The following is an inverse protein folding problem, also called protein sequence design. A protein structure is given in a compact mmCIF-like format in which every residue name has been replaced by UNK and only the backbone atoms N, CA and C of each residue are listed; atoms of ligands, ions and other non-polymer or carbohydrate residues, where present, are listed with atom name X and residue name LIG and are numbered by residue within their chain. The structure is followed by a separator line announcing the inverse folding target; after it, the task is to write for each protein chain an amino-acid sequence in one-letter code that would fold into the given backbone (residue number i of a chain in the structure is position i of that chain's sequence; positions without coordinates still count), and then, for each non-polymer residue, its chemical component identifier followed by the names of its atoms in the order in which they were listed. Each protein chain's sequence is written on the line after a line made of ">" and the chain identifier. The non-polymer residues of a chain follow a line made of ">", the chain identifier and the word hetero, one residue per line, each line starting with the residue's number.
data_IF_123802413795
#
_entry.id   IF_123802413795
#
_cell.length_a   1.000
_cell.length_b   1.000
_cell.length_c   1.000
_cell.angle_alpha   90.00
_cell.angle_beta   90.00
_cell.angle_gamma   90.00
#
_symmetry.space_group_name_H-M   'P 1'
#
loop_
_entity.id
_entity.type
_entity.pdbx_description
1 polymer ?
#
# COMPACT_ATOMS: atom_id res chain seq x y z
N UNK A 1 17.28 -12.61 -89.04
CA UNK A 1 16.48 -12.79 -88.09
C UNK A 1 17.03 -12.78 -86.72
N UNK A 2 17.01 -11.48 -85.67
CA UNK A 2 18.10 -11.65 -85.01
C UNK A 2 16.91 -11.67 -83.47
N UNK A 3 17.75 -13.45 -83.46
CA UNK A 3 16.81 -13.87 -81.59
C UNK A 3 17.42 -13.26 -80.74
N UNK A 4 16.71 -11.97 -79.81
CA UNK A 4 16.69 -11.66 -78.32
C UNK A 4 17.13 -12.99 -77.38
N UNK A 5 18.10 -12.66 -76.61
CA UNK A 5 18.17 -13.65 -75.87
C UNK A 5 17.70 -13.05 -74.21
N UNK A 6 16.18 -13.58 -73.82
CA UNK A 6 16.11 -13.06 -72.32
C UNK A 6 16.96 -13.40 -71.38
N UNK A 7 16.69 -12.46 -70.76
CA UNK A 7 18.12 -12.79 -69.26
C UNK A 7 17.13 -13.69 -68.34
N UNK A 8 17.29 -15.15 -67.95
CA UNK A 8 15.92 -15.38 -66.67
C UNK A 8 16.91 -14.88 -65.32
N UNK A 9 17.81 -13.96 -65.08
CA UNK A 9 18.40 -13.98 -63.75
C UNK A 9 18.12 -12.86 -63.34
N UNK A 10 17.64 -11.84 -63.85
CA UNK A 10 16.96 -10.47 -63.49
C UNK A 10 15.71 -10.69 -62.88
N UNK A 11 14.75 -11.56 -63.16
CA UNK A 11 13.77 -12.18 -62.89
C UNK A 11 13.82 -12.50 -61.09
N UNK A 12 14.59 -13.41 -61.21
CA UNK A 12 14.76 -14.63 -60.17
C UNK A 12 15.05 -12.89 -58.94
N UNK A 13 16.40 -12.12 -59.07
CA UNK A 13 16.93 -11.52 -58.34
C UNK A 13 15.36 -10.54 -57.88
N UNK A 14 14.70 -9.98 -58.62
CA UNK A 14 14.00 -9.07 -58.58
C UNK A 14 12.21 -9.92 -57.50
N UNK A 15 12.66 -11.18 -58.14
CA UNK A 15 11.66 -11.49 -57.56
C UNK A 15 12.16 -12.22 -55.51
N UNK A 16 13.20 -12.30 -55.72
CA UNK A 16 14.07 -13.05 -54.08
C UNK A 16 13.62 -11.20 -53.54
N UNK A 17 14.05 -10.03 -53.89
CA UNK A 17 14.09 -9.14 -52.98
C UNK A 17 12.47 -8.35 -52.95
N UNK A 18 11.67 -8.83 -53.56
CA UNK A 18 9.98 -8.36 -53.81
C UNK A 18 9.50 -9.75 -52.30
N UNK A 19 10.22 -10.79 -52.44
CA UNK A 19 9.80 -11.80 -51.60
C UNK A 19 10.51 -11.25 -50.37
N UNK A 20 11.70 -10.97 -50.10
CA UNK A 20 12.48 -10.32 -48.84
C UNK A 20 11.57 -8.89 -47.94
N UNK A 21 11.19 -8.35 -49.15
CA UNK A 21 10.84 -6.86 -48.52
C UNK A 21 9.57 -6.92 -48.02
N UNK A 22 8.75 -8.14 -48.46
CA UNK A 22 7.33 -8.27 -47.84
C UNK A 22 7.44 -9.11 -46.62
N UNK A 23 8.55 -9.82 -46.61
CA UNK A 23 9.15 -10.55 -45.74
C UNK A 23 9.14 -9.71 -44.38
N UNK A 24 10.04 -9.48 -44.42
CA UNK A 24 10.61 -8.03 -43.65
C UNK A 24 9.45 -7.50 -42.87
N UNK A 25 8.51 -6.60 -43.61
CA UNK A 25 7.83 -5.60 -43.73
C UNK A 25 6.55 -6.53 -42.38
N UNK A 26 6.05 -8.11 -42.88
CA UNK A 26 5.13 -8.88 -41.84
C UNK A 26 6.01 -9.06 -40.94
N UNK A 27 7.14 -9.32 -40.85
CA UNK A 27 7.77 -9.46 -39.51
C UNK A 27 8.15 -8.11 -38.44
N UNK A 28 8.10 -6.89 -39.29
CA UNK A 28 8.25 -5.68 -38.60
C UNK A 28 6.61 -5.29 -37.96
N UNK A 29 5.59 -5.36 -39.11
CA UNK A 29 4.05 -5.37 -37.81
C UNK A 29 3.89 -6.24 -37.22
N UNK A 30 4.06 -7.42 -37.00
CA UNK A 30 3.95 -8.55 -36.59
C UNK A 30 4.70 -8.03 -35.02
N UNK A 31 5.91 -7.75 -34.69
CA UNK A 31 6.28 -7.28 -34.01
C UNK A 31 5.87 -5.78 -33.63
N UNK A 32 5.62 -5.11 -33.99
CA UNK A 32 4.90 -3.82 -33.53
C UNK A 32 3.39 -3.91 -33.21
N UNK A 33 2.63 -4.88 -33.47
CA UNK A 33 1.46 -5.49 -33.08
C UNK A 33 1.39 -6.09 -31.74
N UNK A 34 2.69 -7.14 -31.51
CA UNK A 34 2.64 -7.81 -29.91
C UNK A 34 3.54 -7.03 -29.03
N UNK A 35 4.27 -5.38 -29.32
CA UNK A 35 4.09 -5.07 -28.46
C UNK A 35 3.30 -3.48 -28.03
N UNK A 36 2.59 -3.50 -28.83
CA UNK A 36 1.16 -2.62 -28.50
C UNK A 36 0.34 -3.11 -27.87
N UNK A 37 0.04 -4.31 -28.31
CA UNK A 37 -1.19 -5.41 -27.40
C UNK A 37 -0.45 -5.86 -25.91
N UNK A 38 0.79 -5.71 -26.00
CA UNK A 38 1.11 -5.88 -24.17
C UNK A 38 0.94 -4.63 -23.73
N UNK A 39 1.58 -3.70 -24.32
CA UNK A 39 1.59 -2.24 -23.60
C UNK A 39 -0.41 -1.91 -23.73
N UNK A 40 -0.91 -2.36 -24.17
CA UNK A 40 -2.31 -1.74 -23.82
C UNK A 40 -2.82 -3.21 -22.71
N UNK A 41 -2.15 -4.31 -23.25
CA UNK A 41 -2.71 -5.62 -22.04
C UNK A 41 -2.55 -5.32 -20.34
N UNK A 42 -1.35 -4.62 -20.25
CA UNK A 42 -0.72 -3.64 -18.95
C UNK A 42 -1.33 -2.12 -18.72
N UNK A 43 -1.90 -1.59 -19.64
CA UNK A 43 -2.78 -0.59 -19.28
C UNK A 43 -4.13 -0.90 -18.54
N UNK A 44 -4.27 -1.60 -19.33
CA UNK A 44 -5.76 -2.31 -18.62
C UNK A 44 -5.78 -2.60 -17.54
N UNK A 45 -5.17 -4.17 -17.09
CA UNK A 45 -4.83 -4.35 -15.98
C UNK A 45 -4.21 -3.42 -14.60
N UNK A 46 -3.68 -2.34 -15.27
CA UNK A 46 -3.36 -1.05 -14.02
C UNK A 46 -5.01 -0.40 -13.98
N UNK A 47 -5.52 -0.29 -14.97
CA UNK A 47 -7.11 0.34 -14.88
C UNK A 47 -8.08 -0.43 -14.10
N UNK A 48 -7.80 -1.76 -14.09
CA UNK A 48 -8.78 -2.73 -13.02
C UNK A 48 -8.07 -2.40 -11.66
N UNK A 49 -6.58 -2.66 -11.75
CA UNK A 49 -6.37 -2.68 -10.23
C UNK A 49 -6.41 -0.96 -9.28
N UNK A 50 -6.79 0.16 -10.35
CA UNK A 50 -6.77 1.22 -10.05
C UNK A 50 -8.64 1.14 -9.36
N UNK A 51 -9.39 0.53 -10.26
CA UNK A 51 -10.67 0.53 -9.56
C UNK A 51 -11.07 -0.36 -8.72
N UNK A 52 -10.38 -1.33 -8.32
CA UNK A 52 -10.56 -2.07 -7.35
C UNK A 52 -10.31 -1.55 -5.89
N UNK A 53 -8.48 -0.67 -6.02
CA UNK A 53 -8.42 0.26 -5.23
C UNK A 53 -9.68 1.04 -4.53
N UNK A 54 -9.97 2.08 -5.58
CA UNK A 54 -11.02 2.91 -5.23
C UNK A 54 -12.11 2.60 -4.32
N UNK A 55 -12.64 1.11 -4.80
CA UNK A 55 -13.39 0.31 -3.89
C UNK A 55 -13.24 -0.27 -2.84
N UNK A 56 -11.83 -0.49 -3.06
CA UNK A 56 -11.41 -0.94 -1.25
C UNK A 56 -11.53 0.39 -0.14
N UNK A 57 -11.15 0.97 -0.80
CA UNK A 57 -10.66 2.56 -0.31
C UNK A 57 -12.13 3.35 0.21
N UNK A 58 -13.22 3.11 -0.83
CA UNK A 58 -14.49 3.93 -0.59
C UNK A 58 -15.18 3.14 0.46
N UNK A 59 -14.87 1.78 0.74
CA UNK A 59 -15.37 0.60 1.92
C UNK A 59 -14.41 1.02 3.15
N UNK A 60 -13.06 0.80 2.89
CA UNK A 60 -12.76 1.66 4.10
C UNK A 60 -12.99 3.01 4.86
N UNK A 61 -13.40 4.08 4.06
CA UNK A 61 -13.46 5.05 4.27
C UNK A 61 -15.34 4.61 4.91
N UNK A 62 -16.35 3.87 4.23
CA UNK A 62 -17.29 3.41 4.91
C UNK A 62 -17.02 3.24 6.43
N UNK A 63 -16.39 2.15 6.47
CA UNK A 63 -16.38 1.73 7.73
C UNK A 63 -15.64 2.77 9.01
N UNK A 64 -14.70 2.92 8.30
CA UNK A 64 -14.29 4.20 9.59
C UNK A 64 -15.19 5.79 9.53
N UNK A 65 -16.00 5.80 8.42
CA UNK A 65 -17.18 6.66 8.95
C UNK A 65 -18.28 6.21 10.20
N UNK A 66 -18.19 5.14 9.73
CA UNK A 66 -19.59 4.27 10.54
C UNK A 66 -19.24 4.13 12.03
N UNK A 67 -17.59 4.02 12.74
CA UNK A 67 -17.00 3.73 14.10
C UNK A 67 -16.56 4.66 14.26
N UNK A 68 -16.15 5.72 13.49
CA UNK A 68 -15.31 6.83 13.90
C UNK A 68 -16.67 7.72 13.78
N UNK A 69 -17.30 8.50 12.87
CA UNK A 69 -18.32 9.47 13.06
C UNK A 69 -19.04 10.02 14.21
N UNK A 70 -19.58 9.47 15.33
CA UNK A 70 -19.62 9.69 16.53
C UNK A 70 -18.78 10.40 17.24
N UNK A 71 -18.99 11.64 18.18
CA UNK A 71 -17.97 12.47 18.91
C UNK A 71 -17.13 12.05 19.76
N UNK A 72 -17.67 10.64 20.37
CA UNK A 72 -17.27 9.78 21.46
C UNK A 72 -16.41 8.95 21.41
N UNK A 73 -15.51 8.79 19.89
CA UNK A 73 -14.65 7.89 19.77
C UNK A 73 -13.54 8.21 19.73
N UNK A 74 -12.29 7.40 20.43
CA UNK A 74 -11.02 7.29 20.49
C UNK A 74 -10.06 6.41 19.71
N UNK A 75 -8.75 7.14 19.00
CA UNK A 75 -8.19 5.89 18.54
C UNK A 75 -7.33 5.41 18.77
N UNK A 76 -6.62 4.42 18.45
CA UNK A 76 -5.12 3.87 19.28
C UNK A 76 -4.87 2.39 17.50
N UNK A 77 -3.86 2.47 18.35
CA UNK A 77 -2.94 0.85 17.73
C UNK A 77 -3.19 -0.31 18.66
N UNK A 78 -3.21 -0.82 17.70
CA UNK A 78 -3.64 -2.36 18.42
C UNK A 78 -2.50 -2.50 19.84
N UNK A 79 -1.13 -2.26 19.55
CA UNK A 79 0.01 -2.50 20.70
C UNK A 79 -0.07 -2.48 21.71
N UNK A 80 -1.10 -1.38 21.64
CA UNK A 80 -1.59 -0.90 23.43
C UNK A 80 -2.75 -1.96 24.00
N UNK A 81 -3.08 -2.67 23.34
CA UNK A 81 -3.62 -3.88 24.16
C UNK A 81 -2.93 -5.50 24.26
N UNK A 82 -1.70 -5.52 24.13
CA UNK A 82 -0.78 -5.92 24.05
C UNK A 82 0.13 -5.78 25.10
N UNK A 83 -0.15 -5.09 26.50
CA UNK A 83 1.02 -5.00 27.17
C UNK A 83 1.73 -6.24 27.83
N UNK A 84 1.42 -7.30 27.47
CA UNK A 84 2.46 -8.28 27.86
C UNK A 84 3.26 -8.91 26.99
N UNK A 85 2.79 -8.38 25.28
CA UNK A 85 3.25 -9.00 24.32
C UNK A 85 4.90 -8.78 24.45
N UNK A 86 5.95 -9.22 24.05
CA UNK A 86 7.28 -8.75 23.83
C UNK A 86 7.05 -8.96 22.14
N UNK A 87 7.97 -7.61 21.90
CA UNK A 87 7.93 -7.24 20.07
C UNK A 87 8.19 -8.66 19.25
N UNK A 88 8.34 -9.82 19.63
CA UNK A 88 8.09 -10.91 18.49
C UNK A 88 6.81 -11.67 18.90
N UNK A 89 6.56 -11.81 19.60
CA UNK A 89 4.96 -11.97 20.39
C UNK A 89 3.64 -11.12 19.76
N UNK A 90 3.85 -9.69 19.71
CA UNK A 90 2.79 -9.00 19.39
C UNK A 90 2.09 -9.28 17.73
N UNK A 91 1.11 -9.89 17.56
CA UNK A 91 0.76 -9.92 16.60
C UNK A 91 -0.05 -8.41 16.10
N UNK A 92 -0.01 -8.39 14.91
CA UNK A 92 -0.57 -7.39 13.95
C UNK A 92 -0.50 -5.73 14.59
N UNK A 93 0.59 -5.33 15.46
CA UNK A 93 0.52 -4.39 16.12
C UNK A 93 0.28 -2.95 15.70
N UNK A 94 0.60 -2.73 14.17
CA UNK A 94 -0.13 -1.46 13.60
C UNK A 94 -1.69 -1.59 13.31
N UNK A 95 -2.45 -2.34 13.84
CA UNK A 95 -3.95 -2.10 13.24
C UNK A 95 -4.40 -1.26 14.37
N UNK A 96 -5.06 -0.11 13.86
CA UNK A 96 -6.18 1.05 14.18
C UNK A 96 -7.22 0.23 15.03
N UNK A 97 -7.91 0.78 15.99
CA UNK A 97 -9.02 0.45 17.49
C UNK A 97 -9.42 1.60 16.85
N UNK A 98 -10.88 1.76 17.09
CA UNK A 98 -11.73 2.73 17.96
C UNK A 98 -12.17 2.08 19.12
N UNK A 99 -12.24 3.13 19.75
CA UNK A 99 -12.56 2.88 21.45
C UNK A 99 -13.96 3.82 21.54
N UNK A 100 -14.79 3.13 22.00
CA UNK A 100 -16.03 4.27 22.62
C UNK A 100 -16.45 4.56 23.75
N UNK A 101 -15.76 6.22 23.88
CA UNK A 101 -15.88 6.46 25.49
C UNK A 101 -16.99 6.66 26.21
N UNK A 102 -18.40 6.49 25.06
CA UNK A 102 -19.64 6.15 26.02
C UNK A 102 -19.44 5.13 26.30
N UNK A 103 -19.17 3.90 25.76
CA UNK A 103 -19.65 2.51 26.37
C UNK A 103 -18.22 1.84 26.44
N UNK A 104 -17.38 1.88 27.51
CA UNK A 104 -15.86 1.69 27.40
C UNK A 104 -15.99 0.28 27.93
N UNK A 105 -17.13 -0.12 27.97
CA UNK A 105 -17.22 -2.17 28.19
C UNK A 105 -17.25 -2.67 27.09
N UNK A 106 -17.55 -1.81 25.75
CA UNK A 106 -17.22 -2.67 24.70
C UNK A 106 -16.28 -2.87 23.78
N UNK A 107 -15.54 -4.08 23.24
CA UNK A 107 -14.38 -4.09 22.80
C UNK A 107 -14.39 -3.58 21.60
N UNK A 108 -13.03 -2.62 21.21
CA UNK A 108 -12.93 -1.81 20.40
C UNK A 108 -13.11 -2.32 18.95
N UNK A 109 -13.43 -1.56 18.12
CA UNK A 109 -13.19 -1.73 16.42
C UNK A 109 -12.34 -1.92 15.63
N UNK A 110 -11.97 -2.69 14.86
CA UNK A 110 -10.61 -2.87 14.10
C UNK A 110 -10.69 -2.49 12.73
N UNK A 111 -10.00 -1.15 12.38
CA UNK A 111 -10.05 -1.12 10.96
C UNK A 111 -9.54 -2.03 9.77
N UNK A 112 -10.04 -2.92 9.60
CA UNK A 112 -9.53 -4.17 8.76
C UNK A 112 -10.86 -4.34 7.82
N UNK A 113 -10.26 -4.82 6.27
CA UNK A 113 -11.22 -5.84 5.64
C UNK A 113 -11.58 -6.95 6.41
N UNK A 114 -10.84 -7.67 7.45
CA UNK A 114 -11.51 -9.20 7.69
C UNK A 114 -10.78 -10.43 7.79
N UNK A 115 -11.52 -10.88 7.45
CA UNK A 115 -10.73 -12.91 7.27
C UNK A 115 -11.57 -13.09 6.06
N UNK A 116 -11.22 -14.08 5.79
CA UNK A 116 -11.75 -14.25 3.82
C UNK A 116 -12.33 -15.60 3.77
N UNK A 117 -12.13 -16.50 5.39
CA UNK A 117 -13.14 -17.50 5.37
C UNK A 117 -14.54 -17.00 6.05
N UNK A 118 -14.83 -15.33 6.20
CA UNK A 118 -16.01 -15.13 6.61
C UNK A 118 -16.71 -14.28 5.04
N UNK A 119 -17.75 -14.37 5.15
CA UNK A 119 -18.65 -13.12 4.33
C UNK A 119 -17.87 -11.74 4.40
N UNK A 120 -18.09 -11.18 3.14
CA UNK A 120 -17.24 -9.61 2.88
C UNK A 120 -18.59 -8.92 3.91
N UNK A 121 -18.03 -7.84 4.72
CA UNK A 121 -18.35 -7.24 5.98
C UNK A 121 -18.53 -7.63 6.96
N UNK A 122 -18.56 -9.19 7.68
CA UNK A 122 -18.49 -9.00 8.55
C UNK A 122 -17.50 -8.28 9.72
N UNK A 123 -16.16 -8.20 9.06
CA UNK A 123 -15.65 -7.34 9.88
C UNK A 123 -15.95 -5.74 10.49
N UNK A 124 -16.96 -5.23 9.54
CA UNK A 124 -17.59 -3.54 9.29
C UNK A 124 -18.96 -3.50 9.96
N UNK A 125 -19.37 -4.81 10.39
CA UNK A 125 -20.62 -4.88 10.89
C UNK A 125 -20.55 -4.70 12.47
N UNK A 126 -21.26 -2.87 12.70
CA UNK A 126 -21.11 -2.77 13.81
C UNK A 126 -21.13 -3.16 15.48
N UNK A 127 -20.08 -3.17 16.35
CA UNK A 127 -20.62 -4.01 17.32
C UNK A 127 -21.55 -3.36 18.03
N UNK A 128 -22.31 -2.67 17.89
CA UNK A 128 -23.08 -2.38 18.74
C UNK A 128 -24.04 -2.81 18.11
N UNK A 129 -25.15 -2.98 18.92
CA UNK A 129 -26.33 -3.87 18.41
C UNK A 129 -27.32 -3.91 20.28
N UNK A 130 -28.39 -2.96 20.34
CA UNK A 130 -29.08 -2.74 21.46
C UNK A 130 -29.42 -4.18 21.84
N UNK A 131 -28.75 -4.58 22.75
CA UNK A 131 -29.24 -5.69 23.72
C UNK A 131 -28.02 -6.67 23.55
N UNK A 132 -27.07 -6.56 23.11
CA UNK A 132 -26.04 -7.93 22.41
C UNK A 132 -25.22 -7.74 23.69
N UNK A 133 -24.15 -9.06 23.88
CA UNK A 133 -23.47 -8.84 24.96
C UNK A 133 -22.26 -8.31 24.41
N UNK A 134 -21.39 -7.91 25.48
CA UNK A 134 -19.76 -6.99 24.91
C UNK A 134 -18.99 -7.88 24.74
N UNK A 135 -19.40 -8.76 23.80
CA UNK A 135 -18.23 -9.50 23.01
C UNK A 135 -18.13 -9.18 21.57
N UNK A 136 -17.07 -9.77 20.69
CA UNK A 136 -16.42 -9.66 19.62
C UNK A 136 -17.69 -11.37 18.94
N UNK A 137 -18.61 -11.02 18.03
CA UNK A 137 -19.14 -11.56 17.16
C UNK A 137 -18.77 -12.71 16.72
N UNK A 138 -19.29 -13.86 16.45
CA UNK A 138 -18.47 -15.38 15.82
C UNK A 138 -17.57 -13.97 14.72
N UNK A 139 -16.79 -14.55 14.38
CA UNK A 139 -16.02 -14.26 12.55
C UNK A 139 -15.66 -13.29 12.99
N UNK A 140 -15.22 -12.79 13.85
CA UNK A 140 -14.30 -11.51 13.99
C UNK A 140 -13.33 -11.88 14.38
N UNK A 141 -12.20 -10.91 13.35
CA UNK A 141 -10.88 -11.11 13.82
C UNK A 141 -10.29 -9.79 14.60
N UNK A 142 -9.86 -10.54 15.95
CA UNK A 142 -9.13 -9.52 16.42
C UNK A 142 -7.66 -9.45 16.52
N UNK A 143 -6.65 -8.43 16.76
CA UNK A 143 -4.88 -8.52 16.45
C UNK A 143 -4.23 -9.90 17.12
N UNK A 144 -4.65 -10.13 18.48
CA UNK A 144 -4.23 -11.04 19.47
C UNK A 144 -4.48 -12.69 18.98
N UNK A 145 -5.62 -12.82 18.10
CA UNK A 145 -5.78 -14.18 17.23
C UNK A 145 -5.23 -14.87 17.09
N UNK A 146 -5.27 -16.38 17.41
CA UNK A 146 -4.13 -16.81 17.07
C UNK A 146 -4.30 -18.48 16.51
N UNK A 147 -6.04 -18.74 15.90
CA UNK A 147 -6.51 -20.00 15.73
C UNK A 147 -6.75 -19.48 14.10
N UNK A 148 -6.66 -17.81 13.56
CA UNK A 148 -7.19 -17.91 11.93
C UNK A 148 -5.49 -17.76 11.52
N UNK A 149 -4.79 -18.49 10.59
CA UNK A 149 -3.97 -18.37 9.90
C UNK A 149 -3.99 -18.62 8.43
N UNK A 150 -4.79 -17.67 7.86
CA UNK A 150 -4.44 -17.53 5.90
C UNK A 150 -3.24 -17.95 5.47
N UNK A 151 -3.50 -18.75 5.00
CA UNK A 151 -2.57 -19.59 3.96
C UNK A 151 -1.54 -17.67 3.29
N UNK A 152 -0.66 -18.32 2.83
CA UNK A 152 0.21 -16.82 2.27
C UNK A 152 -0.27 -16.45 0.62
N UNK A 153 -0.74 -17.40 -0.29
CA UNK A 153 -1.59 -16.99 -1.41
C UNK A 153 -2.75 -16.13 -1.10
N UNK A 154 -3.22 -16.24 0.02
CA UNK A 154 -4.39 -15.66 0.11
C UNK A 154 -4.21 -13.90 0.94
N UNK A 155 -2.96 -13.80 0.82
CA UNK A 155 -2.49 -12.30 1.73
C UNK A 155 -2.26 -11.62 0.73
N UNK A 156 -2.49 -10.52 0.62
CA UNK A 156 -1.54 -8.99 0.18
C UNK A 156 -1.16 -8.37 1.07
N UNK A 157 0.69 -8.20 0.97
CA UNK A 157 1.19 -6.99 1.51
C UNK A 157 0.64 -5.62 1.05
N UNK A 158 -0.13 -4.96 2.51
CA UNK A 158 -0.95 -3.52 2.42
C UNK A 158 0.54 -2.81 2.67
N UNK A 159 1.22 -3.31 3.69
CA UNK A 159 2.80 -2.14 3.85
C UNK A 159 3.71 -3.13 4.30
N UNK A 160 5.04 -2.88 3.05
CA UNK A 160 6.02 -3.89 2.99
C UNK A 160 7.07 -3.28 3.11
N UNK A 161 8.64 -3.70 3.20
CA UNK A 161 9.70 -3.35 3.83
C UNK A 161 10.26 -1.82 3.10
N UNK A 162 9.54 -1.71 1.80
CA UNK A 162 9.61 -0.61 1.69
C UNK A 162 9.36 0.70 2.12
N UNK A 163 8.33 0.32 3.38
CA UNK A 163 7.60 1.46 3.68
C UNK A 163 7.57 1.43 5.13
N UNK A 164 7.89 0.10 5.86
CA UNK A 164 8.25 -0.02 7.21
C UNK A 164 8.80 -1.32 7.35
N UNK A 165 9.67 -1.44 8.38
CA UNK A 165 10.46 -2.42 8.95
C UNK A 165 9.72 -3.45 9.58
N UNK A 166 10.99 -4.72 9.32
CA UNK A 166 10.53 -5.73 9.81
C UNK A 166 10.80 -5.90 11.30
N UNK A 167 9.97 -6.92 12.57
CA UNK A 167 10.62 -6.57 13.72
C UNK A 167 12.01 -7.24 14.15
N UNK A 168 12.39 -5.94 15.06
CA UNK A 168 14.11 -6.37 15.02
C UNK A 168 14.14 -6.28 16.67
N UNK A 169 14.64 -6.74 17.41
CA UNK A 169 14.94 -6.96 19.05
C UNK A 169 13.65 -6.80 19.47
N UNK A 170 13.60 -5.20 20.36
CA UNK A 170 12.21 -5.45 21.14
C UNK A 170 11.44 -3.85 20.72
N UNK A 171 11.45 -4.08 19.18
CA UNK A 171 10.42 -3.18 18.29
C UNK A 171 9.49 -4.05 17.31
N UNK A 172 8.25 -3.97 17.61
CA UNK A 172 7.14 -4.87 17.04
C UNK A 172 7.38 -4.76 15.41
N UNK A 173 6.83 -4.90 14.57
CA UNK A 173 6.95 -5.25 13.02
C UNK A 173 5.83 -3.59 12.93
N UNK A 174 6.52 -3.35 11.84
CA UNK A 174 5.36 -2.31 10.90
C UNK A 174 5.00 -2.88 10.07
N UNK A 175 5.27 -3.65 9.20
CA UNK A 175 4.18 -5.00 8.58
C UNK A 175 2.92 -4.85 8.51
N UNK A 176 1.92 -5.03 7.55
CA UNK A 176 0.82 -5.14 7.71
C UNK A 176 0.49 -5.76 6.13
N UNK A 177 -0.01 -7.23 6.39
CA UNK A 177 -0.73 -7.98 5.38
C UNK A 177 -1.91 -8.59 6.01
N UNK A 178 -2.82 -8.50 5.07
CA UNK A 178 -4.31 -8.88 5.29
C UNK A 178 -4.76 -10.04 3.86
N UNK A 179 -5.49 -10.77 4.68
CA UNK A 179 -6.12 -11.88 3.60
C UNK A 179 -7.01 -10.98 2.74
N UNK A 180 -7.27 -11.51 1.54
CA UNK A 180 -8.14 -10.75 0.10
C UNK A 180 -9.66 -11.46 -0.03
N UNK A 181 -10.58 -10.31 0.87
CA UNK A 181 -11.28 -10.74 1.31
C UNK A 181 -12.49 -10.95 -0.65
N UNK A 182 -13.36 -11.53 -0.68
CA UNK A 182 -14.36 -11.45 -1.46
C UNK A 182 -15.60 -10.10 -1.99
N UNK A 183 -15.23 -9.29 -2.70
CA UNK A 183 -16.44 -8.47 -2.84
C UNK A 183 -17.78 -9.07 -2.23
N UNK A 184 -18.52 -8.04 -1.37
CA UNK A 184 -19.75 -8.87 -1.20
C UNK A 184 -21.07 -9.09 -2.22
N UNK A 185 -21.15 -8.83 -3.34
CA UNK A 185 -22.01 -8.86 -4.77
C UNK A 185 -21.03 -10.01 -5.48
N UNK A 186 -22.14 -11.67 -5.43
CA UNK A 186 -21.62 -12.06 -6.29
C UNK A 186 -21.58 -12.27 -7.44
N UNK A 187 -22.04 -11.59 -8.06
CA UNK A 187 -21.62 -11.49 -9.64
C UNK A 187 -20.83 -10.61 -10.33
N UNK A 188 -20.33 -10.07 -9.09
CA UNK A 188 -19.32 -9.13 -9.20
C UNK A 188 -17.40 -9.68 -8.75
N UNK A 189 -17.04 -10.44 -9.73
CA UNK A 189 -15.35 -11.32 -9.26
C UNK A 189 -14.48 -10.45 -8.91
N UNK A 190 -14.25 -10.54 -7.71
CA UNK A 190 -13.22 -9.25 -7.69
C UNK A 190 -12.95 -9.40 -5.72
N UNK A 191 -11.56 -9.09 -5.52
CA UNK A 191 -11.15 -9.33 -3.99
C UNK A 191 -11.03 -7.57 -3.84
N UNK A 192 -11.11 -7.74 -2.43
CA UNK A 192 -10.57 -6.29 -2.26
C UNK A 192 -9.73 -6.68 -0.63
N UNK A 193 -8.68 -5.85 0.30
CA UNK A 193 -8.37 -5.79 1.71
C UNK A 193 -8.07 -4.47 1.23
N UNK A 194 -8.36 -3.49 2.82
CA UNK A 194 -7.75 -3.02 3.33
C UNK A 194 -7.47 -2.52 4.69
N UNK A 195 -6.75 -1.74 5.26
CA UNK A 195 -6.05 -1.13 6.51
C UNK A 195 -6.17 -0.12 6.82
N UNK A 196 -6.29 0.59 8.15
CA UNK A 196 -6.26 2.19 8.28
C UNK A 196 -5.41 2.02 9.25
N UNK A 197 -4.49 2.75 8.69
CA UNK A 197 -3.60 3.23 9.65
C UNK A 197 -3.71 4.51 10.81
N UNK A 198 -3.34 4.85 11.74
CA UNK A 198 -3.17 6.08 12.95
C UNK A 198 -1.99 6.52 12.02
N UNK A 199 -2.40 7.96 12.08
CA UNK A 199 -1.15 8.68 11.51
C UNK A 199 -1.16 9.93 12.43
N UNK A 200 -1.69 9.59 13.70
CA UNK A 200 -1.17 10.52 15.28
C UNK A 200 0.23 10.19 15.83
N UNK A 201 0.69 8.68 15.83
CA UNK A 201 1.38 8.43 15.82
C UNK A 201 2.74 8.51 14.70
N UNK A 202 2.14 9.04 13.72
CA UNK A 202 3.80 9.25 12.57
C UNK A 202 4.44 10.63 13.36
N UNK A 203 5.93 10.65 13.24
CA UNK A 203 6.55 12.06 13.15
C UNK A 203 6.29 12.60 12.29
N UNK A 204 5.96 13.68 11.88
CA UNK A 204 6.46 14.23 10.49
C UNK A 204 7.69 14.45 11.13
N UNK A 205 8.91 14.32 9.94
CA UNK A 205 10.23 14.28 9.83
C UNK A 205 10.23 16.19 9.35
N UNK A 206 9.39 17.11 9.86
CA UNK A 206 9.73 18.74 9.55
C UNK A 206 10.33 19.21 10.61
N UNK A 207 10.88 18.33 11.56
CA UNK A 207 11.71 18.73 13.34
C UNK A 207 11.97 20.32 12.55
N UNK A 208 11.81 20.73 14.00
CA UNK A 208 12.43 22.18 13.60
C UNK A 208 14.25 22.11 14.13
N UNK A 209 14.51 22.50 12.78
CA UNK A 209 15.69 23.35 13.06
C UNK A 209 16.12 23.73 14.25
N UNK A 210 16.92 23.04 15.28
CA UNK A 210 17.76 23.71 16.27
C UNK A 210 19.01 23.79 16.05
N UNK A 211 19.41 25.48 15.16
CA UNK A 211 20.74 25.82 14.95
C UNK A 211 20.93 26.24 16.41
N UNK A 212 22.52 26.11 16.66
CA UNK A 212 23.00 26.39 18.49
C UNK A 212 22.79 27.67 18.37
N UNK A 213 22.27 27.92 19.71
CA UNK A 213 22.34 29.46 20.04
C UNK A 213 23.54 29.88 20.37
N UNK A 214 24.83 29.47 19.46
CA UNK A 214 25.84 30.36 19.82
C UNK A 214 26.23 31.69 18.75
N UNK A 215 25.57 31.30 18.07
CA UNK A 215 25.63 32.76 17.13
C UNK A 215 25.41 34.03 17.34
N UNK A 216 26.77 34.91 18.20
CA UNK A 216 25.93 36.48 19.00
C UNK A 216 25.22 37.18 17.72
N UNK A 217 24.97 36.79 16.41
CA UNK A 217 24.36 38.00 15.43
C UNK A 217 22.92 37.86 15.17
N UNK A 218 22.07 39.18 15.91
CA UNK A 218 20.73 38.76 16.22
C UNK A 218 20.10 38.66 14.14
N UNK A 219 20.91 39.67 13.55
CA UNK A 219 20.05 40.31 12.56
C UNK A 219 19.77 38.24 11.68
N UNK A 220 21.04 37.39 11.86
CA UNK A 220 20.99 36.29 11.30
C UNK A 220 19.67 35.00 11.96
N UNK A 221 19.20 35.60 12.76
CA UNK A 221 18.13 34.75 13.51
C UNK A 221 17.08 35.44 12.94
N UNK A 222 17.15 36.70 13.13
CA UNK A 222 15.91 37.54 12.60
C UNK A 222 15.63 37.09 10.98
N UNK A 223 16.16 36.84 9.99
CA UNK A 223 16.10 36.15 8.54
C UNK A 223 15.77 34.86 8.79
N UNK A 224 16.29 33.91 9.45
CA UNK A 224 15.53 32.77 9.57
C UNK A 224 14.48 32.68 10.14
N UNK A 225 14.16 33.55 10.85
CA UNK A 225 12.17 33.01 11.53
C UNK A 225 11.44 33.62 10.02
N UNK A 226 11.97 34.38 9.31
CA UNK A 226 11.57 34.80 7.69
C UNK A 226 11.56 33.87 7.18
N UNK A 227 12.37 32.75 7.44
CA UNK A 227 12.34 31.84 6.33
C UNK A 227 11.48 30.79 6.47
N UNK A 228 11.39 29.66 5.42
CA UNK A 228 10.40 28.24 5.63
C UNK A 228 11.23 27.60 6.16
N UNK A 229 10.41 26.99 7.21
CA UNK A 229 11.20 25.82 7.92
C UNK A 229 11.92 24.35 7.32
N UNK A 230 12.97 24.88 7.58
CA UNK A 230 14.23 23.66 7.24
C UNK A 230 14.21 22.57 7.55
N UNK A 231 13.94 21.16 6.74
CA UNK A 231 13.82 20.11 7.97
C UNK A 231 15.03 19.95 8.62
N UNK A 232 14.81 19.64 9.94
CA UNK A 232 15.99 19.37 10.72
C UNK A 232 16.50 17.80 10.79
N UNK A 233 16.86 17.32 9.49
CA UNK A 233 17.70 15.59 9.50
C UNK A 233 18.19 15.35 10.27
N UNK A 234 19.15 16.16 10.76
CA UNK A 234 20.41 15.97 11.08
C UNK A 234 20.17 15.78 12.67
N UNK A 235 19.31 15.62 13.12
CA UNK A 235 18.46 15.51 14.64
C UNK A 235 17.95 14.44 14.27
N UNK A 236 17.73 13.46 13.81
CA UNK A 236 17.33 12.21 14.11
C UNK A 236 18.04 11.17 13.12
N UNK A 237 18.85 10.39 14.57
CA UNK A 237 19.88 9.56 14.58
C UNK A 237 19.80 8.82 12.85
N UNK A 238 20.58 8.50 12.50
CA UNK A 238 20.60 7.57 11.34
C UNK A 238 19.97 8.11 9.71
N UNK A 239 19.57 9.44 10.34
CA UNK A 239 19.27 10.08 9.01
C UNK A 239 19.86 11.77 9.00
N UNK A 240 21.27 11.17 9.30
CA UNK A 240 22.31 12.68 9.54
C UNK A 240 22.89 12.96 7.96
N UNK A 241 23.28 12.29 6.90
CA UNK A 241 23.07 12.30 5.96
C UNK A 241 22.39 13.12 4.97
N UNK A 242 21.27 12.95 5.05
CA UNK A 242 20.04 13.39 3.95
C UNK A 242 19.54 15.31 4.34
N UNK A 243 19.66 15.60 3.24
CA UNK A 243 20.04 17.26 2.98
C UNK A 243 18.42 17.13 2.18
N UNK A 244 17.76 16.21 1.70
CA UNK A 244 16.79 16.84 0.79
C UNK A 244 15.59 15.19 1.18
N UNK A 245 14.41 15.26 0.94
CA UNK A 245 13.28 14.29 1.30
C UNK A 245 13.10 13.24 0.16
N UNK A 246 13.90 13.49 -0.74
CA UNK A 246 13.70 12.75 -2.53
C UNK A 246 14.65 11.58 -1.65
N UNK A 247 15.67 12.04 -1.40
CA UNK A 247 16.64 10.99 -0.77
C UNK A 247 17.06 9.71 -0.45
N UNK A 248 15.58 9.50 0.35
CA UNK A 248 14.90 8.69 0.85
C UNK A 248 14.43 7.02 -0.03
N UNK A 249 14.56 7.98 -1.43
CA UNK A 249 14.07 6.82 -2.11
C UNK A 249 15.91 5.81 -2.78
N UNK A 250 16.56 6.47 -2.71
CA UNK A 250 17.87 6.40 -2.63
C UNK A 250 18.77 5.20 -2.18
N UNK A 251 18.50 5.45 -0.93
CA UNK A 251 18.94 4.56 0.34
C UNK A 251 18.94 2.73 -0.04
N UNK A 252 18.69 2.23 -1.10
CA UNK A 252 18.00 1.27 -1.29
C UNK A 252 19.20 0.54 -2.30
N UNK A 253 20.30 0.54 -1.58
CA UNK A 253 21.72 -0.48 -2.16
C UNK A 253 22.42 -0.91 -0.76
N UNK A 254 23.02 -2.29 -0.41
CA UNK A 254 23.60 -2.31 0.37
C UNK A 254 23.28 -2.57 2.08
N UNK A 255 22.44 -3.56 2.41
CA UNK A 255 23.29 -4.60 3.79
C UNK A 255 22.34 -5.76 2.96
#
# INVERSE_FOLDING_TARGET
>A
MKHSKRSPGFSLILSLTVMAGIVMLLVTLSAFMTVESRAVMNQQLATRAKLNAIVSMRLALAHLQQEAGPDRRSTARADITQSAATASTVRNPMWTGIWRTDLPDLPPAWLISGRADQPAGTQSLSLYQTGAAPDYHAGYWAPWQTGYNPGADTMVNLVGTGSAAAAEGNRPSGLVALPKVALPDERIKGNYAYWVGDEGIKARINLRDIRPQTDTHASDQMISLRSPLTPGYDLIKGLEALTAPEQLVLHQINL
#
